data_IF_000411372246
#
_entry.id   IF_000411372246
#
_cell.length_a   1.000
_cell.length_b   1.000
_cell.length_c   1.000
_cell.angle_alpha   90.00
_cell.angle_beta   90.00
_cell.angle_gamma   90.00
#
_symmetry.space_group_name_H-M   'P 1'
#
loop_
_entity.id
_entity.type
_entity.pdbx_description
1 polymer ?
#
# COMPACT_ATOMS: atom_id res chain seq x y z
N UNK A 1 7.53 11.08 -24.97
CA UNK A 1 5.39 10.91 -25.04
C UNK A 1 5.65 9.96 -24.23
N UNK A 2 4.75 9.89 -22.77
CA UNK A 2 4.46 9.19 -21.75
C UNK A 2 4.29 9.98 -20.75
N UNK A 3 3.29 11.58 -20.97
CA UNK A 3 2.44 12.52 -20.02
C UNK A 3 1.99 12.01 -18.63
N UNK A 4 2.74 11.83 -17.36
CA UNK A 4 2.28 11.34 -15.94
C UNK A 4 2.01 12.52 -15.79
N UNK A 5 0.67 12.96 -16.08
CA UNK A 5 -0.02 14.19 -15.70
C UNK A 5 -1.26 14.06 -14.74
N UNK A 6 -1.00 14.50 -13.63
CA UNK A 6 -2.37 14.81 -12.93
C UNK A 6 -3.21 13.80 -12.46
N UNK A 7 -2.22 12.85 -11.47
CA UNK A 7 -3.56 12.11 -9.83
C UNK A 7 -2.67 13.05 -8.79
N UNK A 8 -3.41 13.88 -8.24
CA UNK A 8 -3.17 14.78 -6.85
C UNK A 8 -3.39 14.08 -6.15
N UNK A 9 -3.17 12.69 -5.51
CA UNK A 9 -3.87 11.60 -4.58
C UNK A 9 -2.17 11.32 -3.49
N UNK A 10 -1.48 11.69 -2.85
CA UNK A 10 -0.16 11.01 -2.59
C UNK A 10 0.36 12.00 -1.73
N UNK A 11 0.32 13.57 -1.97
CA UNK A 11 1.52 14.43 -1.06
C UNK A 11 1.87 14.82 0.29
N UNK A 12 0.57 14.11 1.48
CA UNK A 12 0.55 14.88 2.65
C UNK A 12 2.00 13.79 3.51
N UNK A 13 2.30 12.17 3.18
CA UNK A 13 2.77 11.86 3.96
C UNK A 13 4.53 11.58 3.50
N UNK A 14 5.02 12.69 2.43
CA UNK A 14 6.26 12.65 2.10
C UNK A 14 6.98 13.59 2.45
N UNK A 15 6.08 14.82 2.80
CA UNK A 15 6.32 16.00 3.38
C UNK A 15 6.68 15.54 5.36
N UNK A 16 5.82 14.79 6.03
CA UNK A 16 6.02 14.78 7.17
C UNK A 16 7.24 13.74 7.67
N UNK A 17 8.37 13.20 6.34
CA UNK A 17 8.82 11.97 6.42
C UNK A 17 10.71 13.42 6.43
N UNK A 18 10.50 14.27 5.81
CA UNK A 18 11.52 15.20 5.76
C UNK A 18 11.36 16.05 6.94
N UNK A 19 10.14 16.34 7.41
CA UNK A 19 10.36 16.81 9.35
C UNK A 19 11.23 16.05 9.94
N UNK A 20 10.71 14.84 10.11
CA UNK A 20 11.17 13.44 10.95
C UNK A 20 12.82 13.27 10.45
N UNK A 21 13.22 13.38 9.08
CA UNK A 21 14.52 13.17 8.94
C UNK A 21 15.32 14.49 9.78
N UNK A 22 14.69 15.55 9.73
CA UNK A 22 15.60 16.78 9.86
C UNK A 22 15.73 16.91 11.65
N UNK A 23 15.04 16.53 12.33
CA UNK A 23 14.66 16.40 13.52
C UNK A 23 15.68 15.56 14.28
N UNK A 24 15.61 14.35 13.69
CA UNK A 24 17.25 13.14 13.89
C UNK A 24 17.93 13.89 13.71
N UNK A 25 18.55 14.80 13.33
CA UNK A 25 20.10 15.38 13.12
C UNK A 25 20.42 15.50 14.26
N UNK A 26 20.04 16.26 15.30
CA UNK A 26 20.65 16.83 16.76
C UNK A 26 20.61 15.54 17.48
N UNK A 27 21.64 14.71 17.69
CA UNK A 27 21.73 13.51 18.54
C UNK A 27 23.25 14.09 19.35
N UNK A 28 22.95 14.80 20.21
CA UNK A 28 23.89 15.42 21.37
C UNK A 28 24.27 14.49 22.18
N UNK A 29 23.88 13.27 22.47
CA UNK A 29 24.20 11.80 23.48
C UNK A 29 24.03 10.84 22.65
N UNK A 30 25.25 10.23 23.65
CA UNK A 30 25.75 8.47 23.10
C UNK A 30 24.54 7.61 22.50
N UNK A 31 24.32 7.29 21.34
CA UNK A 31 23.66 6.12 20.88
C UNK A 31 23.96 4.91 21.39
N UNK A 32 22.44 4.40 21.90
CA UNK A 32 22.58 2.82 22.42
C UNK A 32 22.61 2.05 21.71
N UNK A 33 23.11 0.80 21.83
CA UNK A 33 23.32 -0.52 20.42
C UNK A 33 22.51 -0.55 20.02
N UNK A 34 22.46 -0.49 18.38
CA UNK A 34 20.89 -0.86 17.29
C UNK A 34 20.51 0.61 16.78
N UNK A 35 21.36 2.05 17.66
CA UNK A 35 20.12 2.93 16.91
C UNK A 35 21.14 3.38 15.40
N UNK A 36 20.90 3.43 14.50
CA UNK A 36 21.52 4.07 13.28
C UNK A 36 21.54 5.63 13.42
N UNK A 37 22.88 6.29 13.68
CA UNK A 37 22.99 7.61 13.70
C UNK A 37 23.05 8.54 12.23
N UNK A 38 23.08 7.35 11.08
CA UNK A 38 23.54 7.95 10.04
C UNK A 38 22.03 8.03 9.01
N UNK A 39 21.90 9.43 8.30
CA UNK A 39 20.96 9.68 7.93
C UNK A 39 20.22 8.95 7.26
N UNK A 40 21.18 7.89 6.11
CA UNK A 40 20.48 7.18 5.09
C UNK A 40 20.07 5.92 6.08
N UNK A 41 20.43 5.80 6.98
CA UNK A 41 20.32 4.05 7.46
C UNK A 41 18.73 4.50 8.44
N UNK A 42 18.34 5.71 8.53
CA UNK A 42 17.31 6.14 9.42
C UNK A 42 15.98 6.26 7.92
N UNK A 43 16.61 6.57 7.02
CA UNK A 43 15.38 7.13 5.87
C UNK A 43 15.07 5.72 5.28
N UNK A 44 16.22 4.48 5.10
CA UNK A 44 15.87 3.19 4.81
C UNK A 44 15.04 2.37 5.61
N UNK A 45 15.40 2.61 7.26
CA UNK A 45 14.51 1.83 7.87
C UNK A 45 13.25 2.83 7.35
N UNK A 46 12.95 3.58 7.95
CA UNK A 46 11.50 4.52 8.03
C UNK A 46 10.86 3.54 6.59
N UNK A 47 11.37 3.64 5.25
CA UNK A 47 11.09 3.03 3.99
C UNK A 47 10.49 1.92 4.13
N UNK A 48 11.35 1.03 4.73
CA UNK A 48 11.03 -0.76 4.84
C UNK A 48 9.99 -0.38 6.27
N UNK A 49 9.77 0.07 6.87
CA UNK A 49 8.24 -0.22 7.86
C UNK A 49 7.18 0.35 6.95
N UNK A 50 7.59 1.40 6.39
CA UNK A 50 6.02 1.71 5.03
C UNK A 50 5.92 0.67 4.37
N UNK A 51 6.89 -0.10 3.58
CA UNK A 51 6.79 -1.14 2.58
C UNK A 51 6.13 -2.71 4.31
N UNK A 52 6.46 -2.82 5.54
CA UNK A 52 6.16 -3.59 5.98
C UNK A 52 4.04 -3.72 6.14
N UNK A 53 4.53 -1.95 6.48
CA UNK A 53 2.53 -1.77 7.14
C UNK A 53 1.74 -2.05 5.73
N UNK A 54 2.35 -1.34 4.81
CA UNK A 54 1.60 -1.86 3.23
C UNK A 54 1.22 -3.44 3.12
N UNK A 55 2.09 -4.30 2.95
CA UNK A 55 1.98 -5.70 3.30
C UNK A 55 0.70 -6.16 4.38
N UNK A 56 0.82 -5.70 5.46
CA UNK A 56 -0.23 -6.19 6.96
C UNK A 56 -1.52 -5.76 6.25
N UNK A 57 -1.57 -4.13 5.66
CA UNK A 57 -3.02 -3.39 5.32
C UNK A 57 -3.25 -4.59 3.82
N UNK A 58 -2.23 -5.40 3.12
CA UNK A 58 -2.96 -6.08 1.85
C UNK A 58 -3.36 -7.22 2.55
N UNK A 59 -2.62 -7.67 3.45
CA UNK A 59 -3.29 -9.45 4.35
C UNK A 59 -4.83 -9.17 4.67
N UNK A 60 -5.09 -8.04 5.42
CA UNK A 60 -6.49 -7.76 5.48
C UNK A 60 -7.79 -7.56 4.59
N UNK A 61 -6.86 -7.42 3.10
CA UNK A 61 -7.72 -7.41 2.20
C UNK A 61 -8.07 -8.26 1.28
N UNK A 62 -7.10 -9.09 1.35
CA UNK A 62 -7.10 -10.33 0.33
C UNK A 62 -7.68 -11.20 1.29
N UNK A 63 -8.67 -12.13 0.62
CA UNK A 63 -8.76 -13.41 1.50
C UNK A 63 -7.58 -14.70 0.89
N UNK A 64 -7.42 -15.03 2.35
CA UNK A 64 -6.50 -16.44 2.45
C UNK A 64 -5.29 -15.93 2.66
N UNK A 65 -4.61 -15.16 3.06
CA UNK A 65 -3.09 -13.92 2.43
C UNK A 65 -2.77 -14.74 3.86
N UNK A 66 -3.52 -15.12 4.63
CA UNK A 66 -2.71 -15.59 6.43
C UNK A 66 -2.06 -16.73 5.98
N UNK A 67 -1.99 -17.69 4.98
CA UNK A 67 -1.44 -19.18 4.25
C UNK A 67 -0.55 -19.09 3.54
N UNK A 68 -0.27 -17.50 3.29
CA UNK A 68 1.21 -17.47 1.84
C UNK A 68 1.78 -16.66 2.85
N UNK A 69 3.73 -17.96 2.82
CA UNK A 69 4.54 -17.85 3.86
C UNK A 69 5.98 -17.14 2.47
N UNK A 70 5.28 -16.73 1.33
CA UNK A 70 6.21 -16.29 0.70
C UNK A 70 6.05 -14.37 0.20
N UNK A 71 6.45 -13.49 0.22
CA UNK A 71 6.13 -12.30 -0.62
C UNK A 71 5.72 -12.34 -2.25
N UNK A 72 6.30 -13.09 -2.40
CA UNK A 72 6.21 -13.29 -4.01
C UNK A 72 4.49 -13.70 -3.97
N UNK A 73 4.72 -14.51 -3.62
CA UNK A 73 3.02 -15.50 -3.74
C UNK A 73 2.17 -14.49 -3.06
N UNK A 74 2.29 -13.97 -2.00
CA UNK A 74 1.95 -12.88 -1.44
C UNK A 74 1.02 -11.98 -2.53
N UNK A 75 2.03 -11.36 -3.19
CA UNK A 75 1.54 -10.39 -4.70
C UNK A 75 1.06 -10.76 -5.52
N UNK A 76 0.96 -12.04 -5.85
CA UNK A 76 0.27 -12.71 -6.80
C UNK A 76 -1.04 -13.11 -6.53
N UNK A 77 -1.27 -13.66 -5.50
CA UNK A 77 -2.79 -13.75 -4.84
C UNK A 77 -3.51 -12.50 -4.73
N UNK A 78 -2.65 -11.24 -4.51
CA UNK A 78 -3.21 -10.08 -4.54
C UNK A 78 -3.97 -9.47 -5.98
N UNK A 79 -2.61 -9.49 -6.84
CA UNK A 79 -3.42 -9.47 -8.46
C UNK A 79 -4.13 -11.02 -8.67
N UNK A 80 -4.43 -11.81 -8.34
CA UNK A 80 -5.51 -12.91 -8.75
C UNK A 80 -7.07 -12.37 -8.20
N UNK A 81 -6.74 -11.96 -7.17
CA UNK A 81 -8.08 -11.41 -6.41
C UNK A 81 -8.63 -9.84 -7.05
N UNK A 82 -7.56 -9.13 -6.96
CA UNK A 82 -8.08 -7.97 -8.38
C UNK A 82 -8.48 -8.45 -9.24
N UNK A 83 -7.87 -9.18 -10.07
CA UNK A 83 -8.88 -9.70 -11.52
C UNK A 83 -9.96 -9.97 -11.62
N UNK A 84 -10.40 -11.34 -10.13
CA UNK A 84 -11.77 -11.74 -9.85
C UNK A 84 -12.55 -10.49 -9.52
N UNK A 85 -12.20 -9.58 -8.44
CA UNK A 85 -13.24 -8.47 -8.29
C UNK A 85 -13.57 -8.13 -9.75
N UNK A 86 -12.74 -7.38 -10.74
CA UNK A 86 -13.11 -6.85 -11.51
C UNK A 86 -14.08 -7.85 -12.85
N UNK A 87 -13.88 -8.86 -12.50
CA UNK A 87 -14.56 -9.77 -13.30
C UNK A 87 -16.29 -9.57 -13.18
N UNK A 88 -16.03 -9.93 -11.27
CA UNK A 88 -17.48 -9.67 -10.51
C UNK A 88 -18.28 -8.75 -11.11
N UNK A 89 -17.13 -7.65 -11.30
CA UNK A 89 -18.31 -6.16 -11.57
C UNK A 89 -18.76 -6.43 -12.72
N UNK A 90 -18.25 -6.76 -13.98
CA UNK A 90 -18.32 -6.83 -15.66
C UNK A 90 -19.49 -7.90 -15.35
N UNK A 91 -19.58 -9.23 -14.74
CA UNK A 91 -20.36 -10.05 -14.78
C UNK A 91 -21.85 -9.13 -14.49
N UNK A 92 -22.06 -8.56 -12.49
CA UNK A 92 -22.95 -8.23 -12.07
C UNK A 92 -23.23 -6.89 -12.90
N UNK A 93 -22.78 -6.15 -13.55
CA UNK A 93 -23.09 -4.68 -14.52
C UNK A 93 -24.13 -5.16 -15.87
N UNK A 94 -23.64 -6.22 -16.29
CA UNK A 94 -24.35 -7.18 -17.58
C UNK A 94 -25.57 -7.95 -17.04
N UNK A 95 -25.98 -8.84 -15.84
CA UNK A 95 -26.91 -8.96 -15.09
C UNK A 95 -27.61 -7.91 -14.93
N UNK A 96 -27.21 -6.64 -14.89
CA UNK A 96 -28.10 -5.48 -14.15
C UNK A 96 -28.57 -4.62 -15.73
N UNK A 97 -27.99 -4.33 -16.61
CA UNK A 97 -28.35 -4.38 -17.87
C UNK A 97 -29.50 -5.26 -18.40
N UNK A 98 -29.30 -6.36 -18.19
CA UNK A 98 -30.02 -7.36 -18.81
C UNK A 98 -31.42 -7.79 -18.22
N UNK A 99 -31.31 -6.59 -16.73
CA UNK A 99 -32.25 -6.77 -16.16
C UNK A 99 -33.41 -6.32 -16.29
N UNK A 100 -34.56 -7.15 -16.74
CA UNK A 100 -36.01 -6.54 -17.00
C UNK A 100 -36.54 -6.54 -15.79
N UNK A 101 -35.96 -6.52 -14.64
CA UNK A 101 -37.17 -5.62 -13.49
C UNK A 101 -37.55 -4.55 -13.74
N UNK A 102 -38.76 -4.56 -13.63
CA UNK A 102 -39.24 -3.03 -13.40
C UNK A 102 -39.60 -2.61 -12.08
N UNK A 103 -38.78 -1.48 -11.83
CA UNK A 103 -38.66 -0.71 -10.46
C UNK A 103 -40.13 -0.72 -9.84
N UNK A 104 -40.19 -1.87 -9.06
CA UNK A 104 -41.20 -1.55 -8.17
C UNK A 104 -40.70 -0.85 -6.91
N UNK A 105 -40.85 0.67 -6.79
CA UNK A 105 -40.95 1.48 -5.87
C UNK A 105 -40.91 3.12 -6.45
#
# INVERSE_FOLDING_TARGET
KGDWLQGEVGRPLDVEMENLLEESVMCKVRAKRGCATHPRSIAERVRRTRISDRIRKLQELVPNMDKQTNTADMLDEAVAYVKYLQQQIQELTEDQKNCKCSTIN
#
